data_IF_351772359193
#
_entry.id   IF_351772359193
#
_cell.length_a   1.000
_cell.length_b   1.000
_cell.length_c   1.000
_cell.angle_alpha   90.00
_cell.angle_beta   90.00
_cell.angle_gamma   90.00
#
_symmetry.space_group_name_H-M   'P 1'
#
loop_
_entity.id
_entity.type
_entity.pdbx_description
1 polymer ?
#
# COMPACT_ATOMS: atom_id res chain seq x y z
N UNK A 1 13.05 -20.76 10.36
CA UNK A 1 13.07 -20.26 8.96
C UNK A 1 12.18 -19.09 8.87
N UNK A 2 12.50 -18.68 9.88
CA UNK A 2 11.84 -17.00 9.74
C UNK A 2 12.43 -15.70 9.63
N UNK A 3 13.83 -16.16 10.04
CA UNK A 3 15.28 -14.83 10.04
C UNK A 3 14.86 -14.58 8.86
N UNK A 4 14.87 -14.83 7.30
CA UNK A 4 15.59 -14.17 6.23
C UNK A 4 14.32 -13.17 5.41
N UNK A 5 13.01 -13.71 6.04
CA UNK A 5 12.29 -12.34 5.17
C UNK A 5 11.70 -11.35 7.01
N UNK A 6 12.22 -11.54 7.87
CA UNK A 6 12.03 -10.48 8.50
C UNK A 6 13.44 -9.40 8.32
N UNK A 7 14.70 -10.07 7.75
CA UNK A 7 15.47 -9.16 7.25
C UNK A 7 15.31 -8.31 6.40
N UNK A 8 14.57 -9.08 5.36
CA UNK A 8 14.59 -8.40 4.02
C UNK A 8 13.04 -6.80 4.40
N UNK A 9 12.31 -7.33 4.77
CA UNK A 9 11.07 -6.43 5.03
C UNK A 9 12.05 -5.18 6.22
N UNK A 10 12.99 -5.47 6.91
CA UNK A 10 13.27 -4.99 7.99
C UNK A 10 14.28 -3.66 6.98
N UNK A 11 15.48 -3.97 6.16
CA UNK A 11 15.73 -3.06 5.35
C UNK A 11 15.29 -2.58 4.27
N UNK A 12 13.77 -3.24 3.95
CA UNK A 12 13.35 -2.33 3.35
C UNK A 12 12.75 -1.09 4.36
N UNK A 13 12.13 -1.32 5.21
CA UNK A 13 11.52 -0.83 6.51
C UNK A 13 12.87 0.67 6.49
N UNK A 14 13.96 0.19 6.53
CA UNK A 14 14.76 1.09 6.85
C UNK A 14 14.68 2.17 5.46
N UNK A 15 15.04 1.65 4.20
CA UNK A 15 14.85 2.51 2.79
C UNK A 15 13.92 3.17 3.29
N UNK A 16 12.77 2.42 2.96
CA UNK A 16 11.57 3.30 2.88
C UNK A 16 11.44 4.72 3.68
N UNK A 17 11.87 4.62 5.24
CA UNK A 17 12.08 5.91 6.01
C UNK A 17 12.99 6.72 5.58
N UNK A 18 13.88 6.21 5.20
CA UNK A 18 15.68 7.25 4.84
C UNK A 18 14.83 7.96 3.02
N UNK A 19 14.05 7.41 2.21
CA UNK A 19 13.81 7.68 1.12
C UNK A 19 12.37 8.79 1.46
N UNK A 20 11.56 8.55 2.63
CA UNK A 20 11.08 9.40 3.15
C UNK A 20 11.23 10.59 3.62
N UNK A 21 12.38 10.71 4.26
CA UNK A 21 13.02 12.28 4.89
C UNK A 21 14.02 12.61 4.19
N UNK A 22 14.63 11.93 2.86
CA UNK A 22 15.33 12.57 2.08
C UNK A 22 14.38 13.16 0.53
N UNK A 23 13.18 12.51 0.54
CA UNK A 23 12.41 13.04 -0.55
C UNK A 23 11.38 14.51 -0.50
N UNK A 24 11.46 15.43 -1.46
CA UNK A 24 10.21 16.18 -1.90
C UNK A 24 9.01 15.29 -1.80
N UNK A 25 8.34 14.74 -1.05
CA UNK A 25 7.34 14.35 -1.39
C UNK A 25 6.02 15.05 -1.88
N UNK A 26 6.04 16.21 -1.61
CA UNK A 26 5.13 17.57 -2.00
C UNK A 26 5.36 17.76 -3.53
N UNK A 27 6.67 17.81 -4.09
CA UNK A 27 6.98 18.14 -4.95
C UNK A 27 6.85 16.83 -6.09
N UNK A 28 6.74 15.70 -6.40
CA UNK A 28 7.24 14.58 -6.93
C UNK A 28 5.91 14.88 -7.54
N UNK A 29 5.55 14.25 -8.63
CA UNK A 29 4.85 13.92 -9.80
C UNK A 29 3.88 12.73 -9.16
N UNK A 30 4.21 12.26 -8.36
CA UNK A 30 3.14 10.83 -7.74
C UNK A 30 2.30 11.29 -6.77
N UNK A 31 0.86 11.30 -6.86
CA UNK A 31 0.06 12.15 -6.15
C UNK A 31 -0.23 11.42 -4.62
N UNK A 32 0.29 10.26 -4.64
CA UNK A 32 -0.09 9.34 -3.01
C UNK A 32 0.95 8.67 -2.77
N UNK A 33 0.53 8.34 -1.76
CA UNK A 33 1.41 7.31 -0.87
C UNK A 33 0.86 6.36 -0.50
N UNK A 34 1.39 5.00 -1.08
CA UNK A 34 0.39 3.60 -0.98
C UNK A 34 1.68 2.39 -0.08
N UNK A 35 0.93 1.74 0.85
CA UNK A 35 1.68 0.76 1.47
C UNK A 35 0.92 -0.42 1.29
N UNK A 36 1.61 -1.60 1.12
CA UNK A 36 0.90 -2.92 0.80
C UNK A 36 1.50 -4.12 1.97
N UNK A 37 0.44 -4.12 2.47
CA UNK A 37 0.52 -5.12 3.60
C UNK A 37 0.02 -6.67 3.07
N UNK A 38 0.88 -7.61 2.58
CA UNK A 38 0.37 -8.75 1.99
C UNK A 38 1.10 -10.26 2.74
N UNK A 39 0.33 -10.68 2.09
CA UNK A 39 0.84 -12.53 2.52
C UNK A 39 1.10 -13.72 1.38
N UNK A 40 2.28 -14.53 1.55
CA UNK A 40 3.04 -14.84 0.27
C UNK A 40 1.90 -15.61 -1.02
N UNK A 41 0.89 -15.55 -0.69
CA UNK A 41 -0.36 -16.96 -1.24
C UNK A 41 -0.86 -15.84 -1.90
N UNK A 42 -1.28 -14.41 -2.00
CA UNK A 42 -2.41 -13.37 -2.12
C UNK A 42 -1.51 -13.17 -3.56
N UNK A 43 -1.68 -13.80 -4.49
CA UNK A 43 -1.29 -13.96 -5.76
C UNK A 43 -1.97 -12.70 -6.59
N UNK A 44 -2.94 -12.37 -6.43
CA UNK A 44 -4.18 -11.36 -6.85
C UNK A 44 -3.17 -9.91 -6.35
N UNK A 45 -3.09 -9.87 -5.07
CA UNK A 45 -2.34 -8.40 -4.20
C UNK A 45 -1.13 -7.78 -4.73
N UNK A 46 -0.25 -9.11 -5.47
CA UNK A 46 1.02 -9.09 -5.83
C UNK A 46 0.84 -8.34 -7.54
N UNK A 47 -0.45 -9.21 -7.86
CA UNK A 47 -0.49 -8.45 -9.34
C UNK A 47 -1.09 -7.34 -9.24
N UNK A 48 -1.73 -6.80 -8.37
CA UNK A 48 -2.45 -5.04 -8.59
C UNK A 48 -0.88 -4.00 -7.90
N UNK A 49 -0.45 -4.73 -6.93
CA UNK A 49 1.39 -4.22 -6.64
C UNK A 49 1.78 -3.91 -8.08
N UNK A 50 1.84 -4.86 -9.13
CA UNK A 50 2.41 -4.99 -9.83
C UNK A 50 1.92 -3.45 -10.86
N UNK A 51 0.67 -3.32 -11.01
CA UNK A 51 0.02 -2.73 -11.74
C UNK A 51 0.03 -1.19 -11.22
N UNK A 52 -0.08 -0.93 -9.94
CA UNK A 52 0.85 0.04 -9.21
C UNK A 52 1.93 0.39 -9.51
N UNK A 53 2.71 0.01 -9.36
CA UNK A 53 4.26 0.17 -9.78
C UNK A 53 4.65 0.35 -11.52
N UNK A 54 3.74 -0.15 -11.73
CA UNK A 54 4.22 0.87 -13.57
C UNK A 54 3.54 2.04 -13.57
N UNK A 55 2.10 2.41 -12.78
CA UNK A 55 2.00 3.95 -13.14
C UNK A 55 3.21 4.74 -12.00
N UNK A 56 3.79 3.99 -11.06
CA UNK A 56 4.54 5.36 -9.82
C UNK A 56 6.00 5.19 -10.99
N UNK A 57 6.44 4.22 -11.40
CA UNK A 57 7.73 3.95 -12.70
C UNK A 57 7.63 5.00 -13.63
N UNK A 58 6.18 5.02 -14.51
CA UNK A 58 6.14 6.06 -15.25
C UNK A 58 6.44 7.36 -15.11
N UNK A 59 5.95 8.05 -13.82
CA UNK A 59 6.27 9.45 -12.64
C UNK A 59 7.33 9.39 -12.36
N UNK A 60 8.05 8.69 -12.44
CA UNK A 60 9.16 8.79 -11.65
C UNK A 60 9.46 8.94 -9.90
N UNK A 61 8.29 8.06 -9.72
CA UNK A 61 8.24 8.20 -8.39
C UNK A 61 9.69 7.68 -7.23
N UNK A 62 9.74 8.00 -6.17
CA UNK A 62 10.73 7.29 -5.39
C UNK A 62 10.15 6.36 -4.47
N UNK A 63 10.76 5.72 -3.78
CA UNK A 63 9.94 4.58 -3.12
C UNK A 63 9.52 5.16 -1.76
N UNK A 64 9.73 6.23 -1.39
CA UNK A 64 8.57 7.18 -0.32
C UNK A 64 6.74 7.37 -0.98
N UNK A 65 7.03 7.16 -2.14
CA UNK A 65 5.89 6.64 -2.79
C UNK A 65 5.25 5.21 -2.58
N UNK A 66 5.50 4.18 -2.87
CA UNK A 66 5.07 2.92 -2.91
C UNK A 66 6.00 1.79 -2.29
N UNK A 67 5.33 1.02 -1.30
CA UNK A 67 6.06 0.08 -0.80
C UNK A 67 5.37 -1.42 -0.38
N UNK A 68 5.85 -2.42 -0.45
CA UNK A 68 5.05 -3.47 -0.28
C UNK A 68 5.77 -5.14 0.85
N UNK A 69 5.20 -5.19 1.73
CA UNK A 69 5.86 -6.04 2.74
C UNK A 69 4.72 -7.35 3.32
N UNK A 70 5.75 -8.23 3.53
CA UNK A 70 4.78 -9.81 3.69
C UNK A 70 5.28 -10.76 2.43
N UNK A 71 5.39 -10.07 1.37
CA UNK A 71 5.93 -10.80 0.26
C UNK A 71 6.55 -12.39 0.39
N UNK A 72 6.75 -12.81 1.70
CA UNK A 72 7.77 -13.96 1.69
C UNK A 72 7.20 -14.77 3.19
N UNK A 73 6.37 -13.75 3.94
CA UNK A 73 5.98 -14.71 4.82
C UNK A 73 5.51 -12.99 6.05
N UNK A 74 4.99 -13.40 7.21
CA UNK A 74 4.00 -12.33 8.05
C UNK A 74 5.49 -11.44 9.02
N UNK A 75 6.17 -10.84 8.77
CA UNK A 75 7.97 -10.43 9.24
C UNK A 75 7.35 -9.96 10.68
N UNK A 76 8.23 -9.22 11.62
CA UNK A 76 7.92 -8.60 12.86
C UNK A 76 7.80 -7.14 11.99
N UNK A 77 8.49 -6.76 11.18
CA UNK A 77 7.88 -5.74 10.61
C UNK A 77 6.45 -5.32 10.05
N UNK A 78 6.07 -6.54 9.28
CA UNK A 78 4.56 -6.28 8.70
C UNK A 78 4.05 -6.18 10.57
N UNK A 79 4.10 -7.28 11.26
CA UNK A 79 2.94 -6.92 12.49
C UNK A 79 2.86 -5.68 13.14
N UNK A 80 4.13 -5.22 13.29
CA UNK A 80 4.25 -3.64 13.61
C UNK A 80 3.49 -2.43 12.85
N UNK A 81 3.64 -2.77 11.80
CA UNK A 81 3.05 -1.88 11.10
C UNK A 81 1.61 -2.11 11.48
N UNK A 82 1.30 -2.95 11.19
CA UNK A 82 -0.85 -3.54 11.38
C UNK A 82 -1.11 -3.27 12.89
N UNK A 83 0.06 -3.20 13.93
CA UNK A 83 -0.25 -2.54 15.52
C UNK A 83 -0.29 -1.40 15.03
N UNK A 84 0.74 -0.37 14.32
CA UNK A 84 0.45 0.91 14.85
C UNK A 84 -0.92 1.75 14.21
N UNK A 85 -1.18 0.76 12.90
CA UNK A 85 -2.25 1.52 12.15
C UNK A 85 -4.11 0.49 12.66
N UNK A 86 -3.54 0.44 13.82
CA UNK A 86 -4.81 -0.35 14.56
C UNK A 86 -5.69 -1.19 13.51
N UNK A 87 -4.61 -2.63 12.81
CA UNK A 87 -4.92 -3.48 12.03
C UNK A 87 -4.67 -4.84 12.56
N UNK A 88 -4.78 -5.73 12.13
CA UNK A 88 -4.55 -6.63 12.71
C UNK A 88 -4.27 -8.08 11.47
N UNK A 89 -3.23 -9.33 11.45
CA UNK A 89 -3.30 -10.20 10.64
C UNK A 89 -4.84 -10.28 9.60
N UNK A 90 -5.48 -10.48 10.01
CA UNK A 90 -6.99 -10.45 9.34
C UNK A 90 -7.47 -9.77 8.68
N UNK A 91 -6.73 -8.49 8.77
CA UNK A 91 -7.17 -7.73 7.63
C UNK A 91 -6.17 -8.09 6.12
N UNK A 92 -5.24 -8.71 6.26
CA UNK A 92 -4.19 -8.95 5.04
C UNK A 92 -5.06 -9.70 4.12
N UNK A 93 -5.10 -9.60 3.06
CA UNK A 93 -3.57 -8.52 2.54
C UNK A 93 -4.52 -7.09 2.60
N UNK A 94 -4.13 -6.04 2.58
CA UNK A 94 -4.49 -4.88 2.64
C UNK A 94 -3.35 -3.83 2.20
N UNK A 95 -4.10 -3.00 1.28
CA UNK A 95 -3.10 -1.36 0.75
C UNK A 95 -3.90 -0.30 1.78
N UNK A 96 -2.94 0.14 2.46
CA UNK A 96 -3.03 1.61 2.78
C UNK A 96 -2.52 2.77 1.86
N UNK A 97 -2.93 3.31 1.79
CA UNK A 97 -3.35 4.90 0.59
C UNK A 97 -3.45 6.46 1.94
N UNK A 98 -2.67 7.10 1.12
CA UNK A 98 -3.04 8.61 1.70
C UNK A 98 -2.52 9.70 0.05
N UNK A 99 -3.14 10.75 0.10
CA UNK A 99 -2.86 11.77 -0.53
C UNK A 99 -1.34 11.93 -0.29
N UNK A 100 -0.17 12.40 -1.20
CA UNK A 100 0.65 12.70 -1.08
C UNK A 100 0.95 14.11 -0.34
N UNK A 101 -0.35 15.22 -0.69
CA UNK A 101 -0.20 16.47 0.30
C UNK A 101 -1.11 16.33 1.40
N UNK A 102 -1.25 15.22 1.55
CA UNK A 102 -1.87 14.90 3.07
C UNK A 102 -2.56 13.43 3.76
N UNK A 103 -0.96 13.09 4.16
CA UNK A 103 -0.13 11.54 4.45
C UNK A 103 -1.11 11.14 5.80
N UNK A 104 -1.83 11.96 6.51
CA UNK A 104 -2.61 11.87 7.75
C UNK A 104 -4.35 11.34 6.95
N UNK A 105 -4.70 11.37 6.24
CA UNK A 105 -5.47 10.96 5.73
C UNK A 105 -5.52 10.03 5.27
N UNK A 106 -5.32 8.68 6.06
CA UNK A 106 -4.92 7.86 5.54
C UNK A 106 -6.50 6.34 5.35
N UNK A 107 -6.21 5.54 4.52
CA UNK A 107 -7.65 4.95 4.38
C UNK A 107 -6.61 3.35 3.81
N UNK A 108 -7.55 2.46 4.69
CA UNK A 108 -7.27 1.16 4.12
C UNK A 108 -8.54 0.48 3.18
N UNK A 109 -7.66 -0.11 1.67
CA UNK A 109 -8.34 -1.12 1.20
C UNK A 109 -7.62 -2.14 1.17
N UNK A 110 -9.06 -3.22 1.40
CA UNK A 110 -8.91 -4.85 1.33
C UNK A 110 -8.78 -4.94 -0.11
N UNK A 111 -7.91 -5.65 -0.22
CA UNK A 111 -7.49 -6.45 -1.18
C UNK A 111 -7.85 -7.88 -1.55
N UNK A 112 -8.08 -8.41 -2.85
CA UNK A 112 -8.09 -10.14 -3.09
C UNK A 112 -7.16 -11.01 -2.22
N UNK A 113 -7.12 -11.53 -1.49
CA UNK A 113 -6.29 -13.24 -1.27
C UNK A 113 -6.13 -14.33 -1.62
N UNK A 114 -7.07 -14.27 -2.77
CA UNK A 114 -6.94 -15.64 -3.94
C UNK A 114 -5.92 -15.44 -5.22
N UNK A 115 -6.24 -16.27 -5.77
CA UNK A 115 -5.22 -16.48 -7.26
C UNK A 115 -5.43 -15.42 -8.02
N UNK A 116 -5.00 -15.32 -9.28
CA UNK A 116 -4.55 -14.37 -10.13
C UNK A 116 -5.53 -13.34 -10.46
N UNK A 117 -5.37 -12.07 -10.98
CA UNK A 117 -6.86 -11.14 -11.31
C UNK A 117 -7.15 -12.03 -12.99
N UNK A 118 -5.88 -12.75 -13.48
CA UNK A 118 -6.07 -13.06 -15.04
C UNK A 118 -7.52 -14.71 -14.88
N UNK A 119 -8.84 -14.55 -15.09
CA UNK A 119 -9.10 -15.59 -15.05
C UNK A 119 -10.42 -15.50 -14.00
N UNK A 120 -11.12 -14.23 -14.09
CA UNK A 120 -12.25 -13.91 -13.34
C UNK A 120 -13.47 -14.55 -14.31
N UNK A 121 -13.84 -15.45 -14.36
CA UNK A 121 -15.05 -15.63 -15.21
C UNK A 121 -15.78 -14.84 -13.98
N UNK A 122 -16.77 -13.49 -14.87
CA UNK A 122 -17.87 -12.87 -14.46
C UNK A 122 -18.95 -14.31 -14.39
N UNK A 123 -19.48 -14.60 -13.30
CA UNK A 123 -20.84 -15.49 -13.11
C UNK A 123 -21.40 -15.58 -14.20
N UNK A 124 -21.81 -13.84 -14.43
CA UNK A 124 -22.72 -13.37 -15.58
C UNK A 124 -22.20 -12.94 -16.55
N UNK A 125 -21.75 -13.17 -17.22
CA UNK A 125 -21.11 -13.28 -18.48
C UNK A 125 -21.40 -11.96 -19.35
N UNK A 126 -21.62 -10.92 -19.15
CA UNK A 126 -22.28 -10.21 -19.71
C UNK A 126 -21.36 -8.65 -19.35
N UNK A 127 -19.71 -8.60 -18.87
CA UNK A 127 -18.77 -8.01 -19.19
C UNK A 127 -18.87 -6.12 -18.42
N UNK A 128 -20.21 -6.20 -17.95
CA UNK A 128 -20.32 -5.40 -16.85
C UNK A 128 -20.23 -5.64 -15.60
N UNK A 129 -19.11 -5.23 -14.64
CA UNK A 129 -18.30 -5.08 -13.88
C UNK A 129 -19.24 -3.54 -13.18
N UNK A 130 -20.43 -3.21 -12.99
CA UNK A 130 -21.10 -2.17 -12.15
C UNK A 130 -20.20 -1.55 -11.09
N UNK A 131 -19.60 -2.27 -10.33
CA UNK A 131 -18.65 -2.07 -9.21
C UNK A 131 -17.26 -2.23 -9.47
N UNK A 132 -16.47 -0.96 -9.45
CA UNK A 132 -14.60 -1.13 -9.79
C UNK A 132 -14.68 -1.63 -8.27
N UNK A 133 -13.83 -2.66 -8.34
CA UNK A 133 -12.89 -2.75 -7.43
C UNK A 133 -12.49 -1.84 -6.65
N UNK A 134 -12.11 -1.48 -5.34
CA UNK A 134 -12.21 -0.43 -5.13
C UNK A 134 -10.32 -0.14 -4.89
N UNK A 135 -9.58 -1.14 -5.36
CA UNK A 135 -8.16 -0.78 -5.88
C UNK A 135 -8.36 -0.04 -7.05
N UNK A 136 -8.93 0.24 -7.96
CA UNK A 136 -9.00 -0.23 -9.35
C UNK A 136 -9.57 0.92 -9.19
N UNK A 137 -10.41 1.83 -8.35
CA UNK A 137 -11.03 2.84 -8.34
C UNK A 137 -9.71 3.76 -7.99
N UNK A 138 -9.17 3.57 -6.98
CA UNK A 138 -7.75 4.35 -6.49
C UNK A 138 -6.63 4.70 -7.47
N UNK A 139 -6.42 3.47 -8.67
CA UNK A 139 -5.18 3.33 -9.38
C UNK A 139 -5.78 4.53 -10.47
N UNK A 140 -7.32 4.55 -11.36
CA UNK A 140 -7.83 5.02 -12.37
C UNK A 140 -7.66 6.81 -11.91
N UNK A 141 -8.27 6.90 -10.30
CA UNK A 141 -7.97 8.24 -10.15
C UNK A 141 -6.77 8.83 -9.59
N UNK A 142 -5.29 7.95 -9.72
CA UNK A 142 -4.28 8.25 -10.21
C UNK A 142 -4.13 8.48 -10.75
N UNK A 143 -4.29 7.46 -12.28
CA UNK A 143 -3.79 7.89 -13.74
C UNK A 143 -4.47 8.91 -14.29
N UNK A 144 -5.47 9.82 -13.87
CA UNK A 144 -6.51 11.16 -14.48
C UNK A 144 -5.42 12.20 -13.18
N UNK A 145 -4.57 11.87 -12.51
CA UNK A 145 -4.59 13.03 -11.40
C UNK A 145 -3.32 13.82 -11.75
N UNK A 146 -3.35 15.18 -12.16
CA UNK A 146 -2.41 15.73 -12.85
C UNK A 146 -1.29 16.06 -11.89
N UNK A 147 0.40 16.72 -12.55
CA UNK A 147 0.77 17.08 -11.30
C UNK A 147 0.38 18.40 -10.58
N UNK A 148 0.80 18.32 -9.55
CA UNK A 148 0.38 19.66 -8.79
C UNK A 148 -0.92 19.67 -8.41
N UNK A 149 -1.72 18.54 -8.69
CA UNK A 149 -3.28 18.54 -7.91
C UNK A 149 -3.03 17.01 -7.22
N UNK A 150 -4.04 17.49 -5.73
CA UNK A 150 -4.23 16.60 -4.59
C UNK A 150 -5.09 15.47 -4.97
N UNK A 151 -4.55 14.24 -4.67
CA UNK A 151 -5.48 12.69 -5.11
C UNK A 151 -6.72 13.17 -4.38
N UNK A 152 -8.18 12.73 -4.63
CA UNK A 152 -8.97 12.73 -4.01
C UNK A 152 -9.05 11.14 -4.17
N UNK A 153 -9.38 10.81 -2.37
CA UNK A 153 -9.80 9.48 -1.90
C UNK A 153 -11.19 9.59 -1.55
N UNK A 154 -12.18 10.30 -1.50
CA UNK A 154 -13.42 10.58 -1.45
C UNK A 154 -14.09 9.90 -1.91
N UNK A 155 -15.18 9.22 -1.74
CA UNK A 155 -15.95 7.85 -1.77
C UNK A 155 -15.18 7.08 -2.52
N UNK A 156 -14.12 6.55 -2.40
CA UNK A 156 -13.09 5.47 -2.79
C UNK A 156 -13.71 4.12 -0.84
N UNK A 157 -13.73 2.97 -1.49
CA UNK A 157 -14.62 2.33 -0.54
C UNK A 157 -13.56 1.94 0.25
N UNK A 158 -13.15 1.87 1.69
CA UNK A 158 -12.55 1.69 2.48
C UNK A 158 -12.45 1.82 3.67
N UNK A 159 -11.56 1.37 4.74
CA UNK A 159 -11.80 1.80 6.01
C UNK A 159 -11.18 2.78 6.45
N UNK A 160 -11.18 4.35 6.99
CA UNK A 160 -10.96 5.46 7.28
C UNK A 160 -9.77 5.12 9.09
N UNK A 161 -8.67 4.99 8.66
CA UNK A 161 -7.98 4.95 9.63
C UNK A 161 -7.22 6.01 10.71
N UNK A 162 -8.09 6.13 11.93
CA UNK A 162 -7.39 7.39 12.78
C UNK A 162 -6.20 7.13 13.33
N UNK A 163 -4.99 6.43 12.48
CA UNK A 163 -3.99 6.27 12.60
C UNK A 163 -2.29 7.57 12.48
N UNK A 164 -0.98 6.98 12.76
CA UNK A 164 0.01 8.31 12.23
C UNK A 164 -0.46 8.90 10.99
N UNK A 165 0.33 9.81 10.86
CA UNK A 165 0.86 9.88 9.49
C UNK A 165 1.88 9.07 9.54
N UNK A 166 1.29 8.68 7.63
CA UNK A 166 2.08 7.40 7.06
C UNK A 166 3.70 7.75 6.89
N UNK A 167 3.41 9.10 6.75
CA UNK A 167 5.30 9.56 6.63
C UNK A 167 5.69 9.05 7.94
N UNK A 168 5.34 8.97 9.52
CA UNK A 168 5.76 8.58 10.39
C UNK A 168 5.47 7.43 11.15
N UNK A 169 4.59 6.32 10.08
CA UNK A 169 4.83 4.77 10.24
C UNK A 169 5.90 4.15 10.00
N UNK A 170 7.04 4.25 9.27
CA UNK A 170 8.14 3.57 9.61
C UNK A 170 9.00 4.03 11.30
N UNK A 171 8.84 4.58 11.82
CA UNK A 171 9.65 5.50 12.79
C UNK A 171 9.33 4.54 13.99
N UNK A 172 7.82 4.88 13.91
CA UNK A 172 7.02 4.42 14.82
C UNK A 172 6.77 2.55 15.28
N UNK A 173 7.17 2.05 13.37
CA UNK A 173 7.01 0.79 13.34
C UNK A 173 8.67 0.04 13.56
N UNK A 174 9.50 0.95 13.46
CA UNK A 174 11.01 0.48 13.90
C UNK A 174 11.12 0.93 15.47
N UNK A 175 10.39 1.72 16.10
CA UNK A 175 11.15 1.20 17.37
C UNK A 175 9.78 0.35 18.13
N UNK A 176 8.96 0.12 17.88
CA UNK A 176 8.49 -1.33 18.38
C UNK A 176 9.09 -2.80 18.27
N UNK A 177 9.35 -2.93 17.00
CA UNK A 177 10.17 -4.25 16.27
C UNK A 177 11.48 -4.25 17.70
N UNK A 178 12.08 -2.96 17.93
CA UNK A 178 13.23 -3.15 18.92
C UNK A 178 13.07 -3.40 19.94
N UNK A 179 11.86 -2.82 20.35
CA UNK A 179 11.50 -3.73 22.01
C UNK A 179 10.71 -5.25 22.32
N UNK A 180 10.74 -6.17 20.67
CA UNK A 180 10.57 -7.15 21.05
C UNK A 180 11.76 -8.25 20.98
#
# INVERSE_FOLDING_TARGET
MSHHYDEHDHDKLLRWRDDLQGASIVDGDFPAMALFLVKPQAAGSHEIFRRFRTEFEQRNASFAHLVIFGMHGVSSTVRSLLDQTGLSETDLPVMMLAPAAEPASLVAVQLPSGESLEGGDDPNGDGTCDYLAPWQDVLDRIRITRRGRPLRLMGVQGRKLDGPDLRNLPEAALATVATR
#
